data_IF_617332725048
#
_entry.id   IF_617332725048
#
_cell.length_a   1.000
_cell.length_b   1.000
_cell.length_c   1.000
_cell.angle_alpha   90.00
_cell.angle_beta   90.00
_cell.angle_gamma   90.00
#
_symmetry.space_group_name_H-M   'P 1'
#
loop_
_entity.id
_entity.type
_entity.pdbx_description
1 polymer ?
#
# COMPACT_ATOMS: atom_id res chain seq x y z
N UNK A 1 7.06 -5.35 -1.75
CA UNK A 1 5.74 -5.87 -1.86
C UNK A 1 4.47 -4.97 -1.40
N UNK A 2 3.21 -5.59 -2.33
CA UNK A 2 2.33 -4.69 -2.73
C UNK A 2 0.37 -5.04 -2.09
N UNK A 3 0.38 -4.06 -1.16
CA UNK A 3 -1.18 -4.19 -0.65
C UNK A 3 -1.38 -3.02 -0.05
N UNK A 4 -2.84 -2.64 -0.42
CA UNK A 4 -3.61 -1.39 -0.27
C UNK A 4 -4.16 -1.24 1.03
N UNK A 5 -4.70 0.01 1.58
CA UNK A 5 -5.17 -0.21 2.60
C UNK A 5 -6.78 1.21 2.42
N UNK A 6 -7.81 0.64 2.03
CA UNK A 6 -8.44 1.73 2.31
C UNK A 6 -9.18 2.86 3.56
N UNK A 7 -8.81 3.51 3.78
CA UNK A 7 -9.31 4.54 4.67
C UNK A 7 -10.45 5.70 4.82
N UNK A 8 -11.27 6.23 5.93
CA UNK A 8 -11.89 7.20 5.38
C UNK A 8 -11.66 7.99 5.59
N UNK A 9 -12.46 9.06 4.35
CA UNK A 9 -12.13 10.60 3.95
C UNK A 9 -12.63 11.21 4.80
N UNK A 10 -12.51 12.66 5.40
CA UNK A 10 -13.76 13.82 6.02
C UNK A 10 -14.45 14.39 5.06
N UNK A 11 -15.35 14.98 5.51
CA UNK A 11 -16.28 15.67 4.67
C UNK A 11 -15.57 16.11 3.42
N UNK A 12 -14.82 17.43 3.58
CA UNK A 12 -13.95 18.04 2.61
C UNK A 12 -12.68 17.25 1.89
N UNK A 13 -12.89 16.02 1.76
CA UNK A 13 -11.53 14.99 1.50
C UNK A 13 -11.91 14.81 0.27
N UNK A 14 -12.34 15.88 -0.82
CA UNK A 14 -12.00 15.64 -2.14
C UNK A 14 -12.07 14.18 -3.33
N UNK A 15 -11.50 13.94 -4.20
CA UNK A 15 -11.24 12.90 -4.55
C UNK A 15 -11.47 11.38 -4.13
N UNK A 16 -12.43 10.83 -4.12
CA UNK A 16 -12.55 9.80 -3.38
C UNK A 16 -13.68 8.47 -3.92
N UNK A 17 -13.69 7.42 -3.39
CA UNK A 17 -13.97 6.55 -3.97
C UNK A 17 -14.86 5.69 -2.60
N UNK A 18 -16.09 4.37 -2.71
CA UNK A 18 -16.46 3.45 -1.79
C UNK A 18 -16.05 2.05 -1.91
N UNK A 19 -14.71 1.63 -1.43
CA UNK A 19 -14.71 -0.04 -1.39
C UNK A 19 -15.94 -0.66 -0.67
N UNK A 20 -16.53 -1.82 -1.55
CA UNK A 20 -18.05 -2.75 -1.24
C UNK A 20 -17.21 -3.33 -0.50
N UNK A 21 -15.83 -4.33 -0.76
CA UNK A 21 -15.58 -4.71 -0.04
C UNK A 21 -15.39 -4.76 1.77
N UNK A 22 -15.09 -3.65 1.68
CA UNK A 22 -14.22 -2.87 2.89
C UNK A 22 -15.19 -2.29 3.82
N UNK A 23 -16.54 -2.10 3.24
CA UNK A 23 -17.30 -0.96 3.11
C UNK A 23 -16.95 0.67 3.67
N UNK A 24 -15.80 0.93 3.68
CA UNK A 24 -15.47 2.67 3.11
C UNK A 24 -15.39 3.18 2.32
N UNK A 25 -16.10 4.74 2.77
CA UNK A 25 -16.16 5.54 1.66
C UNK A 25 -14.87 6.44 2.16
N UNK A 26 -13.96 6.39 1.11
CA UNK A 26 -12.55 7.31 1.06
C UNK A 26 -11.78 7.07 -0.16
N UNK A 27 -10.79 6.48 0.33
CA UNK A 27 -9.45 6.50 -0.36
C UNK A 27 -8.79 5.12 -0.26
N UNK A 28 -7.98 4.78 -1.30
CA UNK A 28 -7.24 3.74 -0.92
C UNK A 28 -5.63 4.05 -1.15
N UNK A 29 -5.13 3.69 0.00
CA UNK A 29 -3.34 3.42 0.23
C UNK A 29 -3.33 2.17 -0.83
N UNK A 30 -2.56 2.97 -1.97
CA UNK A 30 -1.82 1.91 -2.88
C UNK A 30 -0.55 2.05 -2.61
N UNK A 31 0.12 0.45 -1.69
CA UNK A 31 2.00 0.97 -0.82
C UNK A 31 2.28 -0.11 -1.75
N UNK A 32 3.67 0.40 -2.00
CA UNK A 32 5.14 -0.98 -2.60
C UNK A 32 6.07 -0.85 -1.65
N UNK A 33 6.22 -1.82 -0.68
CA UNK A 33 7.12 -1.45 1.03
C UNK A 33 8.47 -2.63 0.29
N UNK A 34 9.98 -2.21 1.04
CA UNK A 34 10.70 -3.25 0.90
C UNK A 34 10.75 -4.44 2.11
N UNK A 35 11.83 -5.26 1.66
CA UNK A 35 11.59 -6.59 3.02
C UNK A 35 11.59 -5.75 4.54
N UNK A 36 11.98 -5.32 4.65
CA UNK A 36 11.80 -4.46 6.13
C UNK A 36 10.53 -3.77 6.74
N UNK A 37 10.02 -3.23 5.38
CA UNK A 37 8.62 -2.51 5.70
C UNK A 37 9.21 -1.16 5.57
N UNK A 38 10.04 -0.83 4.60
CA UNK A 38 10.20 0.39 4.51
C UNK A 38 9.17 0.68 3.02
N UNK A 39 8.54 1.82 3.17
CA UNK A 39 7.89 2.97 1.96
C UNK A 39 8.61 2.95 0.70
N UNK A 40 8.48 2.61 -0.11
CA UNK A 40 8.85 2.94 -1.40
C UNK A 40 8.05 3.48 -2.30
N UNK A 41 7.21 3.02 -2.59
CA UNK A 41 6.16 3.81 -3.35
C UNK A 41 4.99 3.75 -2.29
N UNK A 42 4.39 5.08 -2.40
CA UNK A 42 2.81 5.40 -1.62
C UNK A 42 1.89 6.17 -2.64
N UNK A 43 1.19 5.65 -3.03
CA UNK A 43 0.28 5.91 -4.05
C UNK A 43 -1.26 6.11 -3.71
N UNK A 44 -2.10 7.26 -3.06
CA UNK A 44 -3.34 7.66 -2.57
C UNK A 44 -4.22 7.73 -3.91
N UNK A 45 -5.30 7.01 -4.32
CA UNK A 45 -5.95 6.07 -4.88
C UNK A 45 -7.86 6.85 -4.09
N UNK A 46 -9.05 7.09 -5.00
CA UNK A 46 -10.10 7.00 -4.52
C UNK A 46 -10.24 5.11 -4.42
N UNK A 47 -11.18 4.80 -3.44
CA UNK A 47 -11.13 3.46 -2.91
C UNK A 47 -12.23 3.09 -3.67
N UNK A 48 -12.88 3.39 -4.89
CA UNK A 48 -13.45 2.08 -5.79
C UNK A 48 -12.57 1.82 -6.91
N UNK A 49 -11.11 2.04 -6.72
CA UNK A 49 -9.97 1.85 -7.65
C UNK A 49 -9.57 0.24 -7.10
N UNK A 50 -9.42 -0.46 -8.30
CA UNK A 50 -9.81 -1.83 -8.10
C UNK A 50 -7.98 -2.74 -7.72
N UNK A 51 -7.64 -3.13 -6.86
CA UNK A 51 -5.98 -3.16 -6.02
C UNK A 51 -5.50 -3.83 -7.40
N UNK A 52 -5.90 -4.63 -8.48
CA UNK A 52 -5.19 -4.69 -9.46
C UNK A 52 -4.51 -3.32 -10.63
N UNK A 53 -6.00 -2.37 -10.59
CA UNK A 53 -5.21 -1.43 -11.32
C UNK A 53 -4.72 -0.23 -10.24
N UNK A 54 -5.12 -0.40 -9.47
CA UNK A 54 -3.72 0.27 -8.61
C UNK A 54 -2.25 0.10 -8.42
N UNK A 55 -2.24 -0.86 -8.52
CA UNK A 55 -0.76 -2.02 -8.38
C UNK A 55 -0.42 -1.19 -9.46
N UNK A 56 -1.03 -1.52 -11.05
CA UNK A 56 -0.41 -0.82 -12.27
C UNK A 56 0.26 0.68 -12.35
N UNK A 57 -0.19 1.39 -11.58
CA UNK A 57 0.06 2.70 -11.43
C UNK A 57 1.65 2.48 -10.48
N UNK A 58 1.32 1.95 -9.17
CA UNK A 58 2.66 1.63 -8.27
C UNK A 58 3.84 0.99 -8.71
N UNK A 59 3.65 -0.02 -9.70
CA UNK A 59 4.50 -0.78 -10.51
C UNK A 59 5.24 -0.13 -11.19
N UNK A 60 4.67 0.63 -12.09
CA UNK A 60 5.03 1.55 -12.91
C UNK A 60 6.14 2.54 -12.36
N UNK A 61 5.23 3.08 -11.35
CA UNK A 61 6.19 4.44 -10.76
C UNK A 61 7.07 3.83 -9.90
N UNK A 62 7.50 2.82 -9.63
CA UNK A 62 8.56 2.06 -8.94
C UNK A 62 9.74 2.01 -9.70
N UNK A 63 9.93 1.80 -11.06
CA UNK A 63 10.41 1.38 -12.45
C UNK A 63 12.05 2.53 -12.25
N UNK A 64 11.51 4.01 -12.19
CA UNK A 64 12.28 5.09 -12.19
C UNK A 64 13.05 5.26 -11.24
N UNK A 65 12.31 5.30 -9.60
CA UNK A 65 12.96 5.18 -8.32
C UNK A 65 14.19 4.00 -8.38
N UNK A 66 13.62 2.86 -8.82
CA UNK A 66 14.12 1.37 -8.08
C UNK A 66 14.07 0.46 -9.38
N UNK A 67 15.12 0.66 -10.00
CA UNK A 67 15.15 0.10 -11.53
C UNK A 67 15.65 -1.53 -11.06
N UNK A 68 16.17 -1.83 -9.91
CA UNK A 68 16.82 -2.91 -9.60
C UNK A 68 15.44 -3.97 -9.09
N UNK A 69 14.57 -3.41 -8.78
CA UNK A 69 13.47 -4.46 -7.94
C UNK A 69 13.17 -5.43 -9.19
N UNK A 70 13.21 -6.57 -9.17
CA UNK A 70 12.80 -7.79 -9.93
C UNK A 70 11.54 -8.46 -9.72
N UNK A 71 11.41 -8.92 -8.41
CA UNK A 71 10.40 -8.92 -7.57
C UNK A 71 9.51 -8.50 -6.63
N UNK A 72 7.90 -8.30 -7.20
CA UNK A 72 7.29 -8.00 -6.14
C UNK A 72 6.10 -9.11 -5.44
N UNK A 73 5.87 -8.95 -4.15
CA UNK A 73 5.18 -10.38 -3.88
C UNK A 73 3.69 -9.60 -3.17
N UNK A 74 2.27 -9.96 -3.55
CA UNK A 74 1.03 -9.49 -3.35
C UNK A 74 -0.04 -10.28 -2.93
N UNK A 75 -1.09 -10.03 -3.00
CA UNK A 75 -2.27 -11.35 -2.37
C UNK A 75 -3.24 -10.99 -3.70
N UNK A 76 -4.17 -12.65 -3.44
CA UNK A 76 -5.12 -12.97 -4.34
C UNK A 76 -5.59 -11.65 -5.44
N UNK A 77 -6.53 -10.64 -4.71
CA UNK A 77 -6.21 -9.36 -5.35
C UNK A 77 -5.82 -8.97 -6.27
N UNK A 78 -4.73 -9.00 -6.37
CA UNK A 78 -3.67 -8.55 -7.34
C UNK A 78 -3.45 -9.57 -8.51
N UNK A 79 -4.31 -10.37 -8.94
CA UNK A 79 -3.95 -11.02 -9.49
C UNK A 79 -4.46 -10.45 -10.68
N UNK A 80 -4.12 -11.20 -12.12
CA UNK A 80 -4.74 -10.46 -13.69
C UNK A 80 -3.25 -10.17 -14.53
N UNK A 81 -3.58 -10.34 -15.92
CA UNK A 81 -2.64 -9.64 -16.99
C UNK A 81 -2.33 -8.38 -16.70
N UNK A 82 -3.11 -7.49 -16.39
CA UNK A 82 -2.97 -6.04 -16.24
C UNK A 82 -1.48 -5.61 -15.17
N UNK A 83 -1.77 -6.30 -14.44
CA UNK A 83 -0.43 -5.99 -12.57
C UNK A 83 0.91 -6.54 -13.56
N UNK A 84 0.34 -7.89 -14.16
CA UNK A 84 1.56 -8.72 -14.59
C UNK A 84 2.21 -8.25 -15.80
N UNK A 85 1.78 -7.15 -17.14
CA UNK A 85 2.52 -7.00 -17.76
C UNK A 85 2.62 -5.17 -17.53
N UNK A 86 2.31 -4.53 -16.14
CA UNK A 86 2.36 -3.13 -16.24
C UNK A 86 3.88 -2.93 -16.14
N UNK A 87 4.85 -3.63 -15.67
CA UNK A 87 6.16 -3.61 -15.99
C UNK A 87 6.96 -5.03 -15.60
N UNK A 88 8.44 -4.78 -16.25
CA UNK A 88 9.23 -6.03 -15.88
C UNK A 88 9.56 -6.33 -14.73
N UNK A 89 8.64 -6.79 -13.72
CA UNK A 89 8.57 -6.93 -12.08
C UNK A 89 8.06 -7.85 -12.34
N UNK A 90 8.53 -9.17 -11.73
CA UNK A 90 7.53 -10.58 -11.37
C UNK A 90 6.75 -9.91 -10.43
N UNK A 91 5.82 -10.60 -10.72
CA UNK A 91 4.66 -10.34 -9.40
C UNK A 91 4.43 -11.59 -8.68
N UNK A 92 4.62 -12.46 -7.88
CA UNK A 92 4.35 -13.62 -6.72
C UNK A 92 3.16 -12.96 -6.15
N UNK A 93 1.97 -14.11 -6.54
CA UNK A 93 1.08 -13.69 -5.80
C UNK A 93 1.09 -15.04 -4.26
N UNK A 94 0.93 -14.49 -3.34
CA UNK A 94 1.34 -15.20 -2.18
C UNK A 94 -0.48 -15.79 -1.95
N UNK A 95 -0.32 -17.06 -1.93
CA UNK A 95 -1.83 -17.75 -2.06
C UNK A 95 -1.83 -18.39 -0.57
N UNK A 96 -3.18 -18.17 -0.25
CA UNK A 96 -3.80 -19.23 1.15
C UNK A 96 -3.27 -20.65 1.33
N UNK A 97 -2.69 -21.27 1.75
CA UNK A 97 -2.37 -22.70 2.18
C UNK A 97 -3.67 -23.44 1.96
N UNK A 98 -4.11 -24.65 0.97
CA UNK A 98 -5.36 -24.84 0.53
C UNK A 98 -6.21 -25.72 2.02
N UNK A 99 -5.40 -26.31 2.55
CA UNK A 99 -5.71 -27.13 4.05
C UNK A 99 -6.03 -26.14 5.31
N UNK A 100 -5.46 -24.66 5.10
CA UNK A 100 -5.37 -23.64 6.17
C UNK A 100 -6.40 -23.31 7.29
N UNK A 101 -6.83 -24.27 8.26
CA UNK A 101 -7.70 -23.84 9.25
C UNK A 101 -7.52 -23.07 9.87
N UNK A 102 -7.86 -21.65 9.93
CA UNK A 102 -7.40 -20.76 11.43
C UNK A 102 -6.40 -19.43 10.82
N UNK A 103 -6.52 -19.07 11.43
CA UNK A 103 -5.12 -17.72 10.97
C UNK A 103 -3.80 -18.40 10.61
N UNK A 104 -2.69 -18.43 9.94
CA UNK A 104 -1.91 -18.70 10.03
C UNK A 104 -1.10 -17.11 9.14
N UNK A 105 0.24 -17.06 9.93
CA UNK A 105 1.19 -16.08 9.19
C UNK A 105 1.67 -16.51 8.09
N UNK A 106 1.45 -16.14 6.59
CA UNK A 106 1.68 -16.25 5.51
C UNK A 106 3.20 -15.49 5.28
N UNK A 107 4.40 -16.32 4.92
CA UNK A 107 5.98 -15.19 4.49
C UNK A 107 5.64 -14.24 3.73
N UNK A 108 6.39 -13.68 4.19
CA UNK A 108 6.54 -12.09 3.30
C UNK A 108 5.39 -10.90 3.55
N UNK A 109 4.29 -11.66 3.83
CA UNK A 109 2.41 -10.63 3.34
C UNK A 109 2.36 -9.64 4.61
N UNK A 110 2.99 -10.13 5.83
CA UNK A 110 2.73 -9.35 7.03
C UNK A 110 3.50 -8.21 7.24
N UNK A 111 4.77 -7.96 6.51
CA UNK A 111 5.54 -6.89 6.08
C UNK A 111 4.68 -5.67 5.53
N UNK A 112 3.90 -5.62 4.42
CA UNK A 112 2.67 -4.64 4.17
C UNK A 112 1.82 -4.25 5.54
N UNK A 113 1.57 -5.38 5.60
CA UNK A 113 0.32 -5.39 7.14
C UNK A 113 0.68 -4.19 8.04
N UNK A 114 2.14 -4.57 8.64
CA UNK A 114 3.13 -4.04 9.49
C UNK A 114 3.14 -2.70 9.14
N UNK A 115 3.67 -2.06 8.35
CA UNK A 115 3.85 -0.69 7.74
C UNK A 115 2.28 0.27 7.53
N UNK A 116 1.10 -0.78 7.49
CA UNK A 116 0.14 -0.18 7.78
C UNK A 116 -0.51 0.30 9.17
N UNK A 117 0.15 -0.48 10.32
CA UNK A 117 0.08 -0.50 11.33
C UNK A 117 0.86 0.22 12.15
N UNK A 118 1.94 0.44 11.46
CA UNK A 118 3.12 1.78 11.89
C UNK A 118 2.80 3.74 11.40
N UNK A 119 1.94 3.47 10.26
CA UNK A 119 1.64 4.53 9.86
C UNK A 119 0.25 4.71 10.44
N UNK A 120 -0.52 4.15 10.58
CA UNK A 120 -1.56 4.74 11.33
C UNK A 120 -1.57 5.25 12.89
N UNK A 121 -0.14 4.75 12.79
CA UNK A 121 0.28 5.84 14.31
C UNK A 121 0.54 7.44 14.39
N UNK A 122 0.66 7.56 13.15
CA UNK A 122 0.51 9.11 12.84
C UNK A 122 -1.10 9.55 13.22
N UNK A 123 -1.09 10.41 13.47
CA UNK A 123 -2.87 10.78 14.24
C UNK A 123 -3.37 11.46 12.99
N UNK A 124 -2.54 12.08 11.81
CA UNK A 124 -2.52 12.79 10.77
C UNK A 124 -3.44 12.03 9.83
N UNK A 125 -2.99 10.45 9.56
CA UNK A 125 -3.57 9.33 9.00
C UNK A 125 -4.46 8.51 9.42
N UNK A 126 -5.21 8.93 10.63
CA UNK A 126 -6.20 8.21 11.18
C UNK A 126 -7.36 7.90 10.16
N UNK A 127 -7.71 9.02 9.44
CA UNK A 127 -8.36 9.28 8.81
C UNK A 127 -7.38 10.19 7.77
N UNK A 128 -8.16 9.99 6.11
CA UNK A 128 -7.68 10.99 5.18
C UNK A 128 -8.44 12.50 5.53
N UNK A 129 -7.95 13.33 5.82
CA UNK A 129 -8.92 14.57 5.47
C UNK A 129 -8.28 15.83 4.18
N UNK A 130 -7.35 15.03 3.47
CA UNK A 130 -6.89 15.83 2.38
C UNK A 130 -7.86 16.16 1.65
N UNK A 131 -7.93 17.42 0.85
CA UNK A 131 -8.44 17.91 -0.36
C UNK A 131 -8.18 17.30 -1.72
N UNK A 132 -6.55 17.15 -1.87
CA UNK A 132 -6.34 16.62 -2.98
C UNK A 132 -5.14 15.23 -2.69
N UNK A 133 -5.46 14.39 -3.95
CA UNK A 133 -4.52 13.50 -4.09
C UNK A 133 -2.74 13.67 -3.59
N UNK A 134 -2.45 14.77 -3.99
CA UNK A 134 -0.92 15.64 -3.78
C UNK A 134 -0.43 15.48 -2.99
N UNK A 135 -1.24 16.45 -2.30
CA UNK A 135 -1.82 16.61 -0.53
C UNK A 135 -1.46 15.11 0.60
N UNK A 136 -2.45 14.29 -0.15
CA UNK A 136 -2.26 13.20 0.66
C UNK A 136 -1.22 12.18 0.47
N UNK A 137 -0.32 11.90 -0.76
CA UNK A 137 0.37 11.53 -1.33
C UNK A 137 1.60 12.46 -0.24
N UNK A 138 1.61 13.67 -0.05
CA UNK A 138 2.55 14.09 0.72
C UNK A 138 2.80 13.90 2.14
N UNK A 139 1.58 13.62 2.55
CA UNK A 139 1.57 13.08 4.37
C UNK A 139 1.96 11.61 4.57
N UNK A 140 1.57 10.86 3.14
CA UNK A 140 2.48 9.31 3.50
C UNK A 140 3.41 9.35 3.22
N UNK A 141 4.40 10.07 2.22
CA UNK A 141 5.47 9.65 2.29
C UNK A 141 6.34 10.61 3.98
N UNK A 142 5.61 11.95 4.34
CA UNK A 142 5.90 12.63 5.32
C UNK A 142 5.92 11.53 6.34
N UNK A 143 4.82 10.86 6.95
CA UNK A 143 4.70 9.71 7.46
C UNK A 143 5.64 8.72 8.08
N UNK A 144 6.11 8.13 6.64
CA UNK A 144 6.89 7.09 6.55
C UNK A 144 8.25 7.56 6.76
N UNK A 145 8.90 8.94 6.48
CA UNK A 145 10.25 9.50 6.60
C UNK A 145 10.22 9.40 8.31
N UNK A 146 9.09 9.96 8.82
CA UNK A 146 9.20 9.88 10.53
C UNK A 146 8.92 8.66 11.02
N UNK A 147 8.91 7.81 10.56
CA UNK A 147 8.54 6.10 10.79
C UNK A 147 10.57 6.04 10.61
N UNK A 148 11.16 6.33 9.65
CA UNK A 148 12.23 5.97 9.37
C UNK A 148 13.54 6.86 10.64
N UNK A 149 13.02 8.17 10.48
CA UNK A 149 14.22 8.68 11.15
C UNK A 149 13.77 8.07 12.70
N UNK A 150 12.79 8.27 13.41
CA UNK A 150 13.22 7.56 14.35
C UNK A 150 13.32 6.27 15.03
N UNK A 151 13.43 5.38 13.09
CA UNK A 151 14.31 4.16 14.20
C UNK A 151 15.80 4.40 13.74
N UNK A 152 15.91 5.00 13.10
CA UNK A 152 17.60 5.52 13.15
C UNK A 152 18.29 6.18 14.00
N UNK A 153 17.17 6.92 15.15
CA UNK A 153 17.25 7.56 16.53
C UNK A 153 17.51 6.42 17.44
N UNK A 154 17.02 5.02 17.10
CA UNK A 154 17.20 4.14 18.42
C UNK A 154 18.45 2.96 17.86
N UNK A 155 18.84 3.26 16.67
CA UNK A 155 19.83 2.04 16.50
C UNK A 155 21.03 2.72 16.62
N UNK A 156 21.41 3.92 16.91
CA UNK A 156 22.35 4.52 17.61
C UNK A 156 22.58 4.76 19.26
#
# INVERSE_FOLDING_TARGET
>A
MLDSQSVKTTESGGPRGYDAGKKVKGRKRQVMVDTDGRGLILEPQPADVQDRDGACVVLRLSRRAFPFIATAFADSGYTGEAPAQATSIRIEIVRKPPDQVGFAVHPRRWVVERFFAWISRNRRLWKDPEATLTSARAFLYAASVMLLVRRMGRCS
#
